data_IF_834155005925
#
_entry.id   IF_834155005925
#
_cell.length_a   1.000
_cell.length_b   1.000
_cell.length_c   1.000
_cell.angle_alpha   90.00
_cell.angle_beta   90.00
_cell.angle_gamma   90.00
#
_symmetry.space_group_name_H-M   'P 1'
#
loop_
_entity.id
_entity.type
_entity.pdbx_description
1 polymer ?
#
# COMPACT_ATOMS: atom_id res chain seq x y z
N UNK A 1 -8.30 16.41 -7.55
CA UNK A 1 -7.33 15.43 -7.53
C UNK A 1 -6.93 15.19 -5.79
N UNK A 2 -7.12 13.79 -5.63
CA UNK A 2 -7.06 13.95 -3.55
C UNK A 2 -5.44 13.09 -3.90
N UNK A 3 -4.79 13.68 -3.72
CA UNK A 3 -3.12 13.02 -3.68
C UNK A 3 -3.00 13.09 -2.02
N UNK A 4 -2.43 12.25 -1.47
CA UNK A 4 -1.66 12.10 -0.12
C UNK A 4 -0.26 11.48 0.18
N UNK A 5 0.37 12.36 1.05
CA UNK A 5 1.77 11.92 1.53
C UNK A 5 1.27 11.13 3.01
N UNK A 6 1.88 10.04 3.31
CA UNK A 6 1.67 9.80 4.77
C UNK A 6 2.92 8.77 4.51
N UNK A 7 3.56 8.98 6.10
CA UNK A 7 4.37 8.23 6.70
C UNK A 7 3.91 7.40 8.04
N UNK A 8 3.97 6.13 7.85
CA UNK A 8 2.91 5.07 8.76
C UNK A 8 4.43 3.78 8.74
N UNK A 9 3.66 2.87 9.91
CA UNK A 9 4.43 1.57 9.88
C UNK A 9 3.42 0.67 9.38
N UNK A 10 4.18 -0.85 8.75
CA UNK A 10 3.60 -1.82 8.37
C UNK A 10 2.83 -2.29 9.66
N UNK A 11 1.74 -3.44 9.64
CA UNK A 11 1.05 -3.45 10.79
C UNK A 11 0.48 -4.48 10.67
N UNK A 12 0.39 -5.40 9.26
CA UNK A 12 -0.15 -6.46 9.00
C UNK A 12 0.84 -7.40 8.00
N UNK A 13 0.86 -8.63 7.70
CA UNK A 13 1.23 -9.34 6.65
C UNK A 13 1.09 -8.52 5.34
N UNK A 14 1.63 -8.74 4.23
CA UNK A 14 1.68 -7.88 3.05
C UNK A 14 1.11 -9.58 2.10
N UNK A 15 -0.28 -8.92 1.74
CA UNK A 15 -0.94 -10.05 1.49
C UNK A 15 -0.75 -10.06 -0.55
N UNK A 16 -0.67 -10.91 -1.08
CA UNK A 16 0.01 -10.14 -2.92
C UNK A 16 -0.40 -11.52 -3.63
N UNK A 17 -1.37 -10.99 -4.58
CA UNK A 17 -2.16 -11.85 -5.37
C UNK A 17 -1.94 -11.51 -7.11
N UNK A 18 -1.72 -12.41 -7.94
CA UNK A 18 -2.16 -12.36 -9.13
C UNK A 18 -3.61 -11.77 -9.66
N UNK A 19 -3.64 -10.96 -10.69
CA UNK A 19 -5.04 -10.66 -11.15
C UNK A 19 -5.26 -10.95 -12.28
N UNK A 20 -6.15 -12.00 -12.64
CA UNK A 20 -6.62 -12.35 -14.27
C UNK A 20 -7.64 -11.54 -14.68
N UNK A 21 -7.62 -11.37 -16.04
CA UNK A 21 -8.37 -10.23 -17.28
C UNK A 21 -8.37 -8.68 -16.59
N UNK A 22 -7.08 -8.31 -16.39
CA UNK A 22 -6.86 -6.85 -15.99
C UNK A 22 -5.97 -6.20 -16.68
N UNK A 23 -5.85 -4.70 -16.42
CA UNK A 23 -5.22 -4.47 -16.76
C UNK A 23 -3.60 -4.53 -15.60
N UNK A 24 -3.81 -4.48 -14.35
CA UNK A 24 -3.64 -4.74 -13.40
C UNK A 24 -3.24 -6.24 -13.12
N UNK A 25 -2.23 -6.34 -13.05
CA UNK A 25 -1.17 -8.17 -12.92
C UNK A 25 -1.25 -8.31 -11.98
N UNK A 26 -0.82 -7.36 -10.64
CA UNK A 26 -0.34 -8.14 -9.23
C UNK A 26 -1.15 -6.98 -8.36
N UNK A 27 -1.66 -7.73 -7.17
CA UNK A 27 -1.73 -6.33 -6.27
C UNK A 27 -1.50 -7.11 -4.77
N UNK A 28 -0.62 -5.85 -4.15
CA UNK A 28 -0.16 -6.29 -2.82
C UNK A 28 -1.54 -5.04 -1.93
N UNK A 29 -1.51 -5.90 -0.82
CA UNK A 29 -2.75 -5.33 -0.12
C UNK A 29 -2.22 -5.67 1.60
N UNK A 30 -2.17 -4.76 2.25
CA UNK A 30 -1.73 -4.48 4.19
C UNK A 30 -1.96 -3.27 4.58
N UNK A 31 -1.90 -3.21 5.76
CA UNK A 31 -2.70 -1.90 6.73
C UNK A 31 -1.09 -1.77 7.45
N UNK A 32 -1.87 -0.14 7.50
CA UNK A 32 -0.43 0.70 8.28
C UNK A 32 -1.29 1.42 8.94
N UNK A 33 -0.16 1.66 10.46
CA UNK A 33 -0.55 2.51 11.30
C UNK A 33 0.12 3.95 11.33
N UNK A 34 -0.90 5.03 11.31
CA UNK A 34 -0.57 6.07 11.46
C UNK A 34 0.47 7.08 12.59
N UNK A 35 0.65 7.64 12.63
CA UNK A 35 1.27 8.65 13.70
C UNK A 35 0.18 9.00 14.80
N UNK A 36 -1.25 8.74 14.54
CA UNK A 36 -2.08 9.00 15.32
C UNK A 36 -2.75 8.01 15.82
N UNK A 37 -2.43 6.50 15.76
CA UNK A 37 -2.85 5.51 15.71
C UNK A 37 -3.92 4.62 14.97
N UNK A 38 -4.45 5.74 13.55
CA UNK A 38 -5.38 5.47 12.92
C UNK A 38 -4.68 4.09 12.22
N UNK A 39 -5.77 3.18 11.73
CA UNK A 39 -5.27 2.36 10.29
C UNK A 39 -5.95 2.23 9.41
N UNK A 40 -5.06 2.34 8.14
CA UNK A 40 -5.23 2.26 6.71
C UNK A 40 -4.96 1.78 6.21
N UNK A 41 -5.78 1.24 5.16
CA UNK A 41 -5.55 -0.34 4.00
C UNK A 41 -4.96 0.04 3.12
N UNK A 42 -3.85 -0.04 2.38
CA UNK A 42 -3.05 0.33 1.28
C UNK A 42 -3.52 -0.86 0.30
N UNK A 43 -3.58 -0.19 -0.84
CA UNK A 43 -3.52 -1.39 -1.93
C UNK A 43 -2.24 -0.99 -3.52
N UNK A 44 -1.34 -1.58 -3.47
CA UNK A 44 -0.62 -1.47 -4.29
C UNK A 44 -1.00 -2.37 -5.85
N UNK A 45 -0.58 -2.01 -6.74
CA UNK A 45 -0.44 -2.73 -8.05
C UNK A 45 1.31 -2.86 -8.63
N UNK A 46 0.80 -3.73 -9.70
CA UNK A 46 1.92 -4.09 -10.68
C UNK A 46 3.10 -3.82 -10.06
N UNK A 47 4.07 -2.99 -10.68
CA UNK A 47 5.91 -2.86 -9.73
C UNK A 47 5.57 -2.47 -8.56
N UNK A 48 4.23 -1.52 -7.88
CA UNK A 48 4.57 -1.30 -6.73
C UNK A 48 4.54 -2.37 -5.56
N UNK A 49 3.46 -3.61 -6.51
CA UNK A 49 3.25 -4.47 -5.63
C UNK A 49 4.58 -5.36 -5.27
N UNK A 50 5.06 -5.48 -6.57
CA UNK A 50 6.29 -6.62 -6.46
C UNK A 50 7.22 -5.76 -6.07
N UNK A 51 7.00 -4.16 -5.34
CA UNK A 51 8.39 -3.69 -4.51
C UNK A 51 7.90 -4.32 -3.17
N UNK A 52 6.29 -3.87 -3.16
CA UNK A 52 5.78 -4.43 -1.45
C UNK A 52 6.25 -5.42 -1.16
N UNK A 53 5.89 -6.66 -1.69
CA UNK A 53 6.71 -7.72 -1.71
C UNK A 53 8.22 -8.17 -1.34
N UNK A 54 8.88 -8.03 -2.06
CA UNK A 54 10.71 -8.18 -2.28
C UNK A 54 10.94 -7.26 -1.24
N UNK A 55 10.51 -6.36 -1.00
CA UNK A 55 11.33 -4.85 -0.22
C UNK A 55 10.85 -4.68 1.22
N UNK A 56 9.36 -4.81 1.84
CA UNK A 56 8.95 -4.61 2.82
C UNK A 56 8.12 -5.76 3.98
N UNK A 57 8.59 -5.15 4.75
CA UNK A 57 8.03 -6.44 5.91
C UNK A 57 6.81 -5.61 6.78
N UNK A 58 6.31 -6.35 7.68
CA UNK A 58 5.27 -5.77 8.79
C UNK A 58 6.74 -5.19 10.16
N UNK A 59 6.05 -4.42 10.49
CA UNK A 59 7.02 -3.25 10.86
C UNK A 59 7.95 -2.10 10.37
N UNK A 60 8.17 -2.31 9.29
CA UNK A 60 8.66 -1.49 8.65
C UNK A 60 8.17 -0.04 8.98
N UNK A 61 8.77 0.91 8.95
CA UNK A 61 8.31 2.30 8.86
C UNK A 61 8.93 2.88 6.83
N UNK A 62 7.70 3.32 6.42
CA UNK A 62 7.47 3.56 5.10
C UNK A 62 6.79 4.97 4.82
N UNK A 63 7.02 5.62 3.80
CA UNK A 63 6.65 6.65 3.09
C UNK A 63 6.00 6.07 2.03
N UNK A 64 4.65 6.79 2.20
CA UNK A 64 3.59 6.49 0.74
C UNK A 64 3.11 7.82 0.08
N UNK A 65 3.31 7.56 -1.11
CA UNK A 65 2.04 8.51 -2.08
C UNK A 65 0.98 8.13 -2.91
N UNK A 66 0.15 8.27 -2.51
CA UNK A 66 -1.45 7.89 -3.52
C UNK A 66 -2.47 8.33 -3.34
N UNK A 67 -3.34 8.20 -3.61
CA UNK A 67 -4.60 8.82 -3.95
C UNK A 67 -5.72 7.61 -3.01
N UNK A 68 -6.58 8.36 -2.55
CA UNK A 68 -7.79 7.48 -1.88
C UNK A 68 -9.02 7.28 -2.88
N UNK A 69 -9.37 5.93 -2.58
CA UNK A 69 -10.52 5.60 -3.57
C UNK A 69 -11.65 5.43 -2.91
N UNK A 70 -12.61 5.40 -3.65
CA UNK A 70 -14.29 5.77 -3.13
C UNK A 70 -14.73 4.37 -2.03
N UNK A 71 -13.60 3.69 -1.34
CA UNK A 71 -13.29 3.13 0.20
C UNK A 71 -12.67 3.46 1.03
N UNK A 72 -12.33 4.69 1.06
CA UNK A 72 -11.18 5.09 2.03
C UNK A 72 -9.76 3.87 2.00
N UNK A 73 -9.42 3.63 1.24
CA UNK A 73 -8.38 2.96 1.03
C UNK A 73 -7.25 3.70 0.17
N UNK A 74 -5.89 3.66 0.09
CA UNK A 74 -5.25 4.34 -0.27
C UNK A 74 -4.67 3.58 -1.63
N UNK A 75 -4.72 3.86 -2.46
CA UNK A 75 -4.04 3.20 -3.79
C UNK A 75 -2.70 4.08 -4.06
N UNK A 76 -1.62 3.44 -3.69
CA UNK A 76 0.11 3.52 -3.67
C UNK A 76 0.92 3.83 -5.30
N UNK A 77 0.95 5.66 -5.22
CA UNK A 77 1.56 5.59 -6.57
C UNK A 77 3.07 5.08 -6.17
N UNK A 78 3.59 5.63 -4.66
CA UNK A 78 4.93 5.48 -4.67
C UNK A 78 5.44 5.06 -3.49
N UNK A 79 5.82 4.17 -3.03
CA UNK A 79 6.08 3.77 -1.51
C UNK A 79 7.67 3.38 -1.48
N UNK A 80 7.61 3.51 -0.29
CA UNK A 80 9.65 3.31 0.14
C UNK A 80 9.78 3.64 1.57
N UNK A 81 10.53 2.95 2.50
CA UNK A 81 11.09 2.34 3.50
C UNK A 81 12.63 3.35 3.61
#
# INVERSE_FOLDING_TARGET
MNLVFILGKIISDIEFKFIINSKNKSIAIFKIQLLNNSEITLKAYNEQADYCCSRLNKNDAVYIEGYLNSKMQIIVNNIEK
#
